data_IF_680048089404
#
_entry.id   IF_680048089404
#
_cell.length_a   1.000
_cell.length_b   1.000
_cell.length_c   1.000
_cell.angle_alpha   90.00
_cell.angle_beta   90.00
_cell.angle_gamma   90.00
#
_symmetry.space_group_name_H-M   'P 1'
#
loop_
_entity.id
_entity.type
_entity.pdbx_description
1 polymer ?
#
# COMPACT_ATOMS: atom_id res chain seq x y z
N UNK A 1 -12.84 17.80 2.36
CA UNK A 1 -13.84 17.77 1.73
C UNK A 1 -14.50 18.78 0.89
N UNK A 2 -14.10 18.88 -0.70
CA UNK A 2 -14.27 19.97 -1.61
C UNK A 2 -15.61 19.49 -2.36
N UNK A 3 -16.78 20.01 -2.97
CA UNK A 3 -17.63 19.86 -3.72
C UNK A 3 -17.55 20.98 -4.69
N UNK A 4 -18.11 19.87 -6.16
CA UNK A 4 -18.03 20.73 -7.74
C UNK A 4 -19.88 20.47 -7.88
N UNK A 5 -20.22 21.36 -7.94
CA UNK A 5 -21.66 21.06 -8.57
C UNK A 5 -22.23 21.74 -10.06
N UNK A 6 -22.61 21.04 -10.82
CA UNK A 6 -22.30 22.09 -12.30
C UNK A 6 -23.02 21.18 -13.60
N UNK A 7 -22.69 21.65 -14.69
CA UNK A 7 -23.04 21.02 -15.95
C UNK A 7 -21.72 20.43 -16.15
N UNK A 8 -22.69 18.93 -16.37
CA UNK A 8 -21.25 17.86 -17.03
C UNK A 8 -22.14 17.39 -18.14
N UNK A 9 -20.84 16.91 -19.20
CA UNK A 9 -21.02 16.43 -20.41
C UNK A 9 -20.24 14.74 -20.22
N UNK A 10 -21.01 14.04 -21.10
CA UNK A 10 -20.35 12.70 -21.56
C UNK A 10 -19.44 13.32 -22.37
N UNK A 11 -17.65 12.80 -22.48
CA UNK A 11 -16.85 12.76 -23.52
C UNK A 11 -17.75 12.60 -25.22
N UNK A 12 -17.66 13.68 -26.28
CA UNK A 12 -17.82 13.20 -27.36
C UNK A 12 -19.69 13.48 -27.55
N UNK A 13 -20.02 13.95 -26.20
CA UNK A 13 -21.27 14.16 -26.16
C UNK A 13 -21.71 15.76 -26.31
N UNK A 14 -22.77 16.39 -26.89
CA UNK A 14 -23.36 17.43 -26.84
C UNK A 14 -24.04 18.04 -25.48
N UNK A 15 -24.74 16.84 -25.04
CA UNK A 15 -26.04 17.18 -24.22
C UNK A 15 -25.45 17.39 -22.80
N UNK A 16 -25.58 18.41 -21.88
CA UNK A 16 -25.19 18.64 -20.85
C UNK A 16 -26.49 18.36 -19.39
N UNK A 17 -25.96 17.51 -18.53
CA UNK A 17 -26.77 16.61 -17.46
C UNK A 17 -25.66 17.93 -15.94
N UNK A 18 -26.98 17.52 -15.34
CA UNK A 18 -26.72 18.42 -14.02
C UNK A 18 -25.88 17.18 -12.85
N UNK A 19 -24.99 17.50 -12.43
CA UNK A 19 -23.90 16.75 -11.98
C UNK A 19 -23.10 17.31 -10.30
N UNK A 20 -22.99 16.34 -9.56
CA UNK A 20 -22.07 16.82 -9.11
C UNK A 20 -20.85 16.06 -8.26
N UNK A 21 -19.93 16.05 -8.07
CA UNK A 21 -18.32 16.11 -8.07
C UNK A 21 -18.31 16.02 -6.64
N UNK A 22 -17.68 15.06 -6.02
CA UNK A 22 -17.11 15.21 -4.40
C UNK A 22 -15.73 14.39 -4.24
N UNK A 23 -14.72 15.36 -4.15
CA UNK A 23 -13.12 15.24 -3.42
C UNK A 23 -12.83 15.02 -2.11
N UNK A 24 -12.46 14.08 -1.67
CA UNK A 24 -12.39 13.76 0.06
C UNK A 24 -10.80 13.54 0.02
N UNK A 25 -9.68 14.10 -0.01
CA UNK A 25 -8.63 13.49 -0.44
C UNK A 25 -8.47 12.70 -1.68
N UNK A 26 -8.16 11.49 -1.11
CA UNK A 26 -8.61 10.10 -1.79
C UNK A 26 -9.55 9.30 -2.26
N UNK A 27 -10.76 10.19 -1.66
CA UNK A 27 -11.90 9.49 -1.88
C UNK A 27 -13.11 10.18 -2.95
N UNK A 28 -13.50 9.92 -4.14
CA UNK A 28 -14.19 10.21 -4.96
C UNK A 28 -15.58 9.52 -5.20
N UNK A 29 -16.16 10.74 -5.04
CA UNK A 29 -17.65 10.26 -5.56
C UNK A 29 -18.26 11.11 -6.34
N UNK A 30 -18.91 10.57 -7.53
CA UNK A 30 -19.77 11.42 -8.70
C UNK A 30 -21.31 10.72 -9.14
N UNK A 31 -21.68 12.07 -9.30
CA UNK A 31 -23.29 11.65 -9.42
C UNK A 31 -23.86 12.86 -10.85
N UNK A 32 -24.80 11.97 -11.68
CA UNK A 32 -24.51 12.71 -12.74
C UNK A 32 -26.80 12.01 -12.61
N UNK A 33 -27.37 13.13 -13.08
CA UNK A 33 -28.94 13.56 -13.54
C UNK A 33 -28.99 12.95 -14.75
N UNK A 34 -29.81 12.16 -15.43
CA UNK A 34 -29.93 11.21 -16.59
C UNK A 34 -30.00 9.89 -16.73
N UNK A 35 -29.43 9.97 -17.92
CA UNK A 35 -29.43 8.38 -18.33
C UNK A 35 -28.57 7.35 -17.53
N UNK A 36 -28.65 5.98 -17.18
CA UNK A 36 -27.52 5.64 -16.71
C UNK A 36 -26.63 5.10 -18.00
N UNK A 37 -25.59 5.05 -17.61
CA UNK A 37 -24.60 4.21 -18.83
C UNK A 37 -23.62 3.34 -17.80
N UNK A 38 -24.14 2.25 -17.93
CA UNK A 38 -23.30 0.70 -17.75
C UNK A 38 -21.77 0.36 -17.90
N UNK A 39 -21.48 0.83 -18.90
CA UNK A 39 -19.68 0.89 -19.44
C UNK A 39 -18.86 2.49 -19.18
N UNK A 40 -17.38 2.11 -19.27
CA UNK A 40 -16.57 2.71 -18.72
C UNK A 40 -16.51 4.16 -19.40
N UNK A 41 -16.54 5.20 -18.95
CA UNK A 41 -17.18 6.42 -19.79
C UNK A 41 -15.96 7.33 -18.64
N UNK A 42 -15.78 8.90 -19.76
CA UNK A 42 -15.16 9.93 -19.10
C UNK A 42 -16.89 11.07 -18.93
N UNK A 43 -16.37 12.31 -18.26
CA UNK A 43 -17.63 13.12 -17.98
C UNK A 43 -16.73 14.49 -17.65
N UNK A 44 -17.06 15.60 -18.32
CA UNK A 44 -16.39 17.14 -18.68
C UNK A 44 -16.98 17.37 -18.22
N UNK A 45 -16.39 18.81 -16.92
CA UNK A 45 -17.37 19.57 -16.34
C UNK A 45 -16.28 20.70 -16.04
N UNK A 46 -17.10 21.52 -15.24
CA UNK A 46 -15.81 22.90 -14.73
C UNK A 46 -16.09 22.88 -13.50
N UNK A 47 -15.25 23.50 -12.29
CA UNK A 47 -15.57 24.06 -11.40
C UNK A 47 -15.82 25.58 -10.85
N UNK A 48 -16.08 25.97 -11.93
CA UNK A 48 -16.13 27.71 -12.54
C UNK A 48 -14.68 28.39 -13.11
N UNK A 49 -13.76 27.35 -12.52
CA UNK A 49 -12.60 28.47 -13.09
C UNK A 49 -12.18 27.37 -13.65
N UNK A 50 -11.71 26.34 -13.38
CA UNK A 50 -10.72 25.13 -14.35
C UNK A 50 -11.36 23.81 -14.78
N UNK A 51 -11.94 23.50 -16.25
CA UNK A 51 -12.42 22.22 -16.62
C UNK A 51 -11.83 21.02 -15.77
N UNK A 52 -12.67 20.29 -15.62
CA UNK A 52 -12.16 19.06 -14.99
C UNK A 52 -13.21 17.82 -15.78
N UNK A 53 -11.99 16.58 -15.67
CA UNK A 53 -12.44 15.42 -16.15
C UNK A 53 -12.44 14.33 -15.16
N UNK A 54 -13.80 13.70 -15.36
CA UNK A 54 -14.04 12.80 -14.24
C UNK A 54 -13.95 11.03 -15.11
N UNK A 55 -13.40 10.42 -14.76
CA UNK A 55 -13.29 8.97 -15.48
C UNK A 55 -13.78 7.97 -14.39
N UNK A 56 -14.37 7.31 -15.25
CA UNK A 56 -15.83 6.41 -14.25
C UNK A 56 -16.01 5.05 -14.88
N UNK A 57 -16.05 4.07 -13.91
CA UNK A 57 -16.46 2.92 -14.67
C UNK A 57 -17.48 2.17 -14.28
N UNK A 58 -18.67 2.68 -15.16
CA UNK A 58 -20.06 2.94 -14.86
C UNK A 58 -20.78 2.69 -13.47
N UNK A 59 -22.23 2.51 -13.34
CA UNK A 59 -22.81 2.89 -12.30
C UNK A 59 -22.36 2.19 -11.06
N UNK A 60 -22.33 2.49 -9.72
CA UNK A 60 -21.78 2.17 -7.99
C UNK A 60 -22.32 3.06 -6.94
N UNK A 61 -22.22 2.19 -5.81
CA UNK A 61 -22.68 2.71 -4.55
C UNK A 61 -21.46 3.45 -4.64
N UNK A 62 -22.55 4.58 -3.81
CA UNK A 62 -21.91 5.95 -3.47
C UNK A 62 -22.75 6.58 -1.58
N UNK A 63 -22.34 7.23 -0.97
CA UNK A 63 -22.55 7.01 0.15
C UNK A 63 -22.97 9.00 0.14
N UNK A 64 -22.01 10.11 -0.26
CA UNK A 64 -21.81 11.14 0.04
C UNK A 64 -23.04 12.31 -1.16
N UNK A 65 -23.82 11.70 -1.69
CA UNK A 65 -25.26 12.42 -2.49
C UNK A 65 -25.87 13.48 -1.59
N UNK A 66 -25.96 14.39 -2.46
CA UNK A 66 -26.67 15.97 -1.87
C UNK A 66 -27.46 16.00 -3.24
N UNK A 67 -27.22 15.66 -4.23
CA UNK A 67 -27.99 16.10 -5.58
C UNK A 67 -28.84 14.28 -5.87
N UNK A 68 -30.25 14.79 -5.92
CA UNK A 68 -31.61 14.60 -6.34
C UNK A 68 -31.41 13.83 -7.77
N UNK A 69 -32.24 12.57 -7.47
CA UNK A 69 -32.38 11.46 -8.73
C UNK A 69 -31.14 11.57 -9.55
N UNK A 70 -30.31 11.32 -9.15
CA UNK A 70 -29.05 10.62 -9.89
C UNK A 70 -28.02 9.79 -9.84
N UNK A 71 -27.18 9.40 -10.38
CA UNK A 71 -26.79 7.94 -10.73
C UNK A 71 -25.65 8.02 -10.10
N UNK A 72 -24.91 7.54 -8.73
CA UNK A 72 -23.81 7.06 -8.50
C UNK A 72 -23.11 6.44 -9.57
N UNK A 73 -21.37 7.36 -9.95
CA UNK A 73 -20.64 5.97 -10.71
C UNK A 73 -19.20 5.84 -9.66
N UNK A 74 -18.88 4.71 -10.60
CA UNK A 74 -17.47 4.08 -9.82
C UNK A 74 -16.16 5.36 -10.26
N UNK A 75 -15.92 6.47 -9.43
CA UNK A 75 -14.74 6.74 -9.91
C UNK A 75 -13.52 6.44 -9.71
N UNK A 76 -12.57 6.19 -11.10
CA UNK A 76 -11.56 5.64 -11.21
C UNK A 76 -10.26 7.36 -10.54
N UNK A 77 -10.45 7.89 -11.09
CA UNK A 77 -9.62 9.27 -11.07
C UNK A 77 -10.55 10.65 -11.48
N UNK A 78 -10.11 11.30 -11.58
CA UNK A 78 -10.08 12.80 -12.16
C UNK A 78 -8.91 13.72 -12.34
N UNK A 79 -9.33 14.32 -13.38
CA UNK A 79 -8.33 15.42 -13.54
C UNK A 79 -8.86 16.57 -13.95
N UNK A 80 -7.92 17.60 -13.65
CA UNK A 80 -8.44 19.41 -13.49
C UNK A 80 -6.94 20.21 -14.40
N UNK A 81 -7.22 20.51 -15.32
CA UNK A 81 -5.97 21.64 -16.55
C UNK A 81 -7.21 22.48 -17.12
N UNK A 82 -6.66 23.41 -17.26
CA UNK A 82 -6.40 24.44 -18.67
C UNK A 82 -6.10 24.32 -19.70
N UNK A 83 -4.71 23.55 -20.04
CA UNK A 83 -4.43 23.29 -21.36
C UNK A 83 -5.15 21.99 -22.29
N UNK A 84 -6.87 21.61 -22.13
CA UNK A 84 -7.47 20.83 -22.11
C UNK A 84 -7.20 19.19 -21.69
N UNK A 85 -8.23 18.33 -22.23
CA UNK A 85 -8.28 17.18 -22.02
C UNK A 85 -7.65 16.16 -23.27
N UNK A 86 -6.67 15.15 -23.62
CA UNK A 86 -6.67 14.63 -23.97
C UNK A 86 -8.10 13.70 -23.99
N UNK A 87 -8.73 13.20 -25.15
CA UNK A 87 -9.40 12.31 -25.40
C UNK A 87 -9.02 10.72 -25.04
N UNK A 88 -9.84 10.23 -24.39
CA UNK A 88 -10.67 8.82 -24.29
C UNK A 88 -10.22 8.72 -22.13
N UNK A 89 -9.22 7.21 -21.91
CA UNK A 89 -9.54 6.72 -20.25
C UNK A 89 -8.17 6.95 -19.65
N UNK A 90 -7.19 7.22 -21.07
CA UNK A 90 -5.64 7.61 -20.25
C UNK A 90 -4.96 8.68 -20.01
N UNK A 91 -4.73 8.99 -19.49
CA UNK A 91 -3.41 10.55 -19.75
C UNK A 91 -2.39 10.02 -19.97
N UNK A 92 -1.58 10.11 -21.30
CA UNK A 92 -0.51 10.00 -22.03
C UNK A 92 0.59 10.67 -21.52
N UNK A 93 1.68 11.16 -22.06
CA UNK A 93 2.99 11.80 -22.42
C UNK A 93 3.26 12.09 -20.99
N UNK A 94 3.79 11.64 -20.09
CA UNK A 94 3.59 12.05 -18.77
C UNK A 94 4.88 12.30 -18.25
N UNK A 95 5.67 13.57 -18.32
CA UNK A 95 7.57 13.13 -18.19
C UNK A 95 8.07 13.72 -16.78
N UNK A 96 6.95 14.53 -16.12
CA UNK A 96 7.59 13.78 -14.50
C UNK A 96 6.14 14.10 -13.93
N UNK A 97 5.87 13.65 -12.41
CA UNK A 97 5.02 14.00 -11.77
C UNK A 97 5.41 14.46 -10.23
N UNK A 98 4.55 15.00 -9.30
CA UNK A 98 5.12 15.55 -8.05
C UNK A 98 3.86 15.27 -7.31
N UNK A 99 4.05 15.05 -5.70
CA UNK A 99 2.78 14.87 -5.08
C UNK A 99 4.19 15.18 -3.84
N UNK A 100 2.44 15.29 -2.47
CA UNK A 100 3.27 16.10 -1.16
C UNK A 100 2.58 14.58 0.00
N UNK A 101 3.89 14.01 0.65
CA UNK A 101 3.33 13.82 2.18
C UNK A 101 3.04 14.50 2.91
N UNK A 102 1.74 14.39 4.03
CA UNK A 102 2.00 15.12 5.02
C UNK A 102 2.85 15.00 6.09
N UNK A 103 3.42 13.53 6.72
CA UNK A 103 4.15 13.15 7.14
C UNK A 103 5.92 13.50 7.24
N UNK A 104 6.09 13.61 5.55
CA UNK A 104 7.60 14.12 5.46
C UNK A 104 8.09 15.34 6.03
N UNK A 105 7.28 16.31 6.44
CA UNK A 105 7.37 17.61 7.30
C UNK A 105 8.16 17.27 8.52
N UNK A 106 7.27 16.76 9.10
CA UNK A 106 7.91 16.14 10.51
C UNK A 106 8.83 15.05 10.71
N UNK A 107 8.73 14.45 9.72
CA UNK A 107 9.70 13.21 9.70
C UNK A 107 11.32 13.38 9.37
N UNK A 108 11.18 14.50 8.34
CA UNK A 108 12.35 15.08 7.87
C UNK A 108 13.20 15.86 9.07
N UNK A 109 12.38 16.84 9.83
CA UNK A 109 12.75 17.82 10.99
C UNK A 109 13.56 18.98 10.34
N UNK A 110 13.83 19.09 8.48
CA UNK A 110 14.66 20.15 8.26
C UNK A 110 13.69 21.13 8.54
N UNK A 111 14.55 22.59 9.04
CA UNK A 111 14.41 23.80 9.07
C UNK A 111 14.34 24.48 7.58
N UNK A 112 13.26 24.90 6.70
CA UNK A 112 12.67 25.41 5.71
C UNK A 112 12.94 26.60 5.69
N UNK A 113 12.29 27.44 6.77
CA UNK A 113 11.78 28.78 7.21
C UNK A 113 12.52 29.20 8.17
N UNK A 114 13.35 30.20 8.13
CA UNK A 114 13.58 31.13 9.00
C UNK A 114 12.96 32.35 9.47
N UNK A 115 13.24 33.04 10.74
CA UNK A 115 12.27 33.86 11.11
C UNK A 115 13.71 35.18 11.92
N UNK A 116 13.75 36.35 11.38
CA UNK A 116 14.92 37.55 12.17
C UNK A 116 14.14 38.59 11.36
N UNK A 117 14.90 39.63 12.52
CA UNK A 117 14.77 40.81 12.37
C UNK A 117 15.70 41.78 11.57
N UNK A 118 15.18 42.48 10.92
CA UNK A 118 16.13 43.98 10.19
C UNK A 118 16.97 44.38 11.29
N UNK A 119 18.01 45.14 11.11
CA UNK A 119 18.94 46.26 11.61
C UNK A 119 17.45 47.02 12.34
N UNK A 120 16.67 47.96 11.21
CA UNK A 120 15.28 48.56 11.56
C UNK A 120 14.59 48.37 12.83
N UNK A 121 14.49 46.76 12.80
CA UNK A 121 13.47 45.99 13.71
C UNK A 121 12.45 45.87 13.58
N UNK A 122 12.65 45.31 11.85
CA UNK A 122 11.36 44.68 11.22
C UNK A 122 11.69 43.21 10.99
N UNK A 123 10.33 42.82 11.30
CA UNK A 123 10.12 41.30 11.15
C UNK A 123 9.91 40.75 9.60
N UNK A 124 11.54 39.75 9.28
CA UNK A 124 11.10 38.94 8.31
C UNK A 124 11.60 37.56 8.20
N UNK A 125 11.05 36.97 6.93
CA UNK A 125 11.06 35.46 7.27
C UNK A 125 11.69 35.27 6.26
N UNK A 126 12.56 34.04 5.88
CA UNK A 126 13.48 33.49 5.12
C UNK A 126 13.29 32.24 4.58
N UNK A 127 12.71 31.60 3.21
CA UNK A 127 12.87 30.90 2.41
C UNK A 127 14.18 30.14 2.70
N UNK A 128 14.68 28.89 3.21
CA UNK A 128 15.98 28.51 3.33
C UNK A 128 16.10 28.06 2.28
N UNK A 129 16.85 28.24 1.41
CA UNK A 129 17.68 26.93 0.34
C UNK A 129 18.33 25.95 1.00
N UNK A 130 17.26 24.76 0.51
CA UNK A 130 17.96 23.64 0.92
C UNK A 130 18.03 22.66 -0.29
N UNK A 131 18.86 21.81 -0.62
CA UNK A 131 19.40 21.11 -1.57
C UNK A 131 18.30 19.72 -1.53
N UNK A 132 18.10 19.69 -2.57
CA UNK A 132 17.56 18.04 -2.53
C UNK A 132 17.92 16.70 -2.39
N UNK A 133 16.80 16.16 -1.78
CA UNK A 133 17.27 14.78 -1.12
C UNK A 133 17.21 13.58 -2.73
N UNK A 134 17.86 13.37 -3.16
CA UNK A 134 17.86 12.37 -3.69
C UNK A 134 17.92 11.27 -3.59
N UNK A 135 16.60 10.39 -3.99
CA UNK A 135 16.51 9.47 -3.41
C UNK A 135 16.17 7.93 -4.03
N UNK A 136 16.49 8.45 -5.33
CA UNK A 136 16.67 7.29 -6.94
C UNK A 136 17.36 7.88 -7.70
N UNK A 137 18.49 7.68 -8.24
CA UNK A 137 19.27 8.69 -9.80
C UNK A 137 18.57 8.81 -10.77
N UNK A 138 18.01 7.39 -10.94
CA UNK A 138 18.02 7.33 -12.64
C UNK A 138 16.74 5.99 -13.04
N UNK A 139 16.07 6.46 -14.00
CA UNK A 139 14.84 5.45 -14.48
C UNK A 139 13.57 5.27 -13.38
N UNK A 140 12.86 5.76 -12.48
CA UNK A 140 12.46 7.21 -12.78
C UNK A 140 13.77 7.95 -11.65
N UNK A 141 14.25 8.94 -12.55
CA UNK A 141 14.68 9.96 -11.28
C UNK A 141 13.58 10.28 -10.03
N UNK A 142 14.14 10.23 -8.66
CA UNK A 142 13.54 10.73 -7.34
C UNK A 142 14.21 11.54 -6.97
N UNK A 143 13.83 12.95 -6.36
CA UNK A 143 14.22 13.18 -5.60
C UNK A 143 12.91 13.99 -4.47
N UNK A 144 13.48 14.81 -3.27
CA UNK A 144 12.44 15.54 -2.48
C UNK A 144 13.21 17.20 -2.64
N UNK A 145 12.08 17.76 -2.92
CA UNK A 145 12.73 18.54 -2.95
C UNK A 145 11.87 19.84 -2.36
N UNK A 146 12.40 21.36 -1.84
CA UNK A 146 11.50 21.66 -1.07
C UNK A 146 10.36 23.53 -1.92
N UNK A 147 9.41 23.66 -1.63
CA UNK A 147 8.75 24.73 -2.57
C UNK A 147 7.29 25.12 -1.98
N UNK A 148 6.87 25.97 -2.02
CA UNK A 148 5.87 26.42 -1.93
C UNK A 148 4.31 25.73 -1.48
N UNK A 149 3.89 25.80 -0.08
CA UNK A 149 2.48 25.22 -0.23
C UNK A 149 1.76 24.95 -1.22
N UNK A 150 0.57 24.30 -1.89
CA UNK A 150 0.18 24.38 -2.56
C UNK A 150 -1.22 25.67 -2.65
N UNK A 151 -1.33 26.32 -3.50
CA UNK A 151 -2.30 27.60 -3.40
C UNK A 151 -3.56 26.80 -3.35
N UNK A 152 -4.18 26.11 -3.14
CA UNK A 152 -5.49 25.24 -3.45
C UNK A 152 -5.75 24.74 -1.62
N UNK A 153 -5.16 25.21 -0.83
CA UNK A 153 -5.44 25.94 0.82
C UNK A 153 -5.88 27.30 0.89
N UNK A 154 -7.16 27.38 0.07
CA UNK A 154 -7.47 29.03 0.93
C UNK A 154 -7.27 29.32 1.96
N UNK A 155 -6.47 30.00 2.27
CA UNK A 155 -6.60 31.15 3.69
C UNK A 155 -8.00 31.07 4.35
N UNK A 156 -7.53 30.72 5.57
CA UNK A 156 -8.68 30.72 6.04
C UNK A 156 -9.00 32.45 6.16
N UNK A 157 -10.37 32.65 5.64
CA UNK A 157 -10.49 34.45 5.52
C UNK A 157 -11.16 34.50 7.49
N UNK A 158 -9.68 35.01 7.60
CA UNK A 158 -9.60 35.30 9.24
C UNK A 158 -9.39 36.76 8.56
N UNK A 159 -10.47 38.19 9.46
CA UNK A 159 -9.85 39.62 9.62
C UNK A 159 -8.47 40.02 9.98
N UNK A 160 -7.52 38.78 10.13
CA UNK A 160 -6.04 38.87 10.62
C UNK A 160 -5.16 39.35 9.28
N UNK A 161 -4.66 40.19 9.33
CA UNK A 161 -3.31 40.10 8.20
C UNK A 161 -2.54 38.71 8.38
N UNK A 162 -2.70 37.98 8.34
CA UNK A 162 -1.71 36.96 8.30
C UNK A 162 -1.26 36.68 6.72
N UNK A 163 0.50 36.66 6.89
CA UNK A 163 1.05 36.29 5.93
C UNK A 163 2.09 35.03 6.31
N UNK A 164 1.73 34.53 5.60
CA UNK A 164 2.21 32.45 6.06
C UNK A 164 2.99 32.20 4.83
N UNK A 165 4.13 32.02 5.30
CA UNK A 165 5.58 31.57 4.12
C UNK A 165 5.68 30.18 4.79
N UNK A 166 5.73 29.26 3.84
CA UNK A 166 5.74 27.75 3.56
C UNK A 166 6.43 26.94 2.62
N UNK A 167 7.26 26.20 3.20
CA UNK A 167 8.39 25.73 2.29
C UNK A 167 8.28 23.84 2.70
N UNK A 168 7.18 23.21 2.04
CA UNK A 168 7.22 21.96 2.47
C UNK A 168 7.80 20.91 1.27
N UNK A 169 8.32 20.13 2.18
CA UNK A 169 8.90 18.79 1.05
C UNK A 169 8.09 18.23 0.25
N UNK A 170 8.65 18.27 -1.23
CA UNK A 170 7.45 17.63 -2.22
C UNK A 170 8.38 16.49 -2.98
N UNK A 171 8.04 15.01 -2.89
CA UNK A 171 8.59 14.68 -3.73
C UNK A 171 8.18 14.58 -5.61
N UNK A 172 9.21 14.64 -5.96
CA UNK A 172 9.07 14.83 -7.33
C UNK A 172 10.06 13.52 -8.06
N UNK A 173 9.43 12.62 -9.23
CA UNK A 173 9.60 12.02 -10.07
C UNK A 173 9.71 12.39 -11.77
N UNK A 174 11.01 12.25 -12.08
CA UNK A 174 11.08 12.68 -13.91
C UNK A 174 11.18 10.82 -14.12
N UNK A 175 10.94 11.27 -15.56
CA UNK A 175 10.81 9.85 -16.45
C UNK A 175 12.09 9.95 -17.71
N UNK A 176 12.69 9.23 -18.11
CA UNK A 176 13.64 9.72 -19.27
C UNK A 176 12.67 9.41 -20.57
N UNK A 177 12.04 8.16 -20.36
CA UNK A 177 10.81 8.10 -21.45
C UNK A 177 9.57 8.52 -20.88
N UNK A 178 8.50 8.97 -21.68
CA UNK A 178 6.82 9.47 -21.40
C UNK A 178 6.24 8.23 -20.95
N UNK A 179 5.31 8.25 -19.99
CA UNK A 179 4.64 7.20 -19.53
C UNK A 179 2.87 7.66 -19.38
N UNK A 180 2.60 6.60 -18.96
CA UNK A 180 0.91 6.98 -18.86
C UNK A 180 1.08 7.25 -17.29
N UNK A 181 -0.43 7.34 -17.29
CA UNK A 181 -1.24 7.64 -15.39
C UNK A 181 -0.93 6.59 -14.57
N UNK A 182 -0.96 5.03 -15.09
CA UNK A 182 -1.08 4.00 -14.15
C UNK A 182 0.34 3.43 -13.88
N UNK A 183 1.69 4.37 -15.12
CA UNK A 183 2.96 4.09 -13.89
C UNK A 183 2.92 5.28 -12.92
N UNK A 184 2.32 6.67 -13.12
CA UNK A 184 2.30 7.17 -12.36
C UNK A 184 1.88 6.64 -10.55
N UNK A 185 0.57 6.45 -10.83
CA UNK A 185 -0.28 5.69 -10.13
C UNK A 185 0.46 4.79 -9.29
N UNK A 186 1.37 3.53 -10.04
CA UNK A 186 2.13 2.67 -9.75
C UNK A 186 3.50 3.16 -8.40
N UNK A 187 4.13 4.48 -8.98
CA UNK A 187 5.15 5.06 -8.63
C UNK A 187 4.68 5.59 -7.42
N UNK A 188 3.77 6.49 -7.49
CA UNK A 188 2.52 7.00 -5.68
C UNK A 188 2.74 5.54 -5.17
N UNK A 189 1.93 4.50 -5.53
CA UNK A 189 1.81 3.76 -4.84
C UNK A 189 3.61 2.73 -4.38
N UNK A 190 4.66 3.05 -4.62
CA UNK A 190 5.58 2.49 -4.37
C UNK A 190 5.96 3.32 -3.18
N UNK A 191 6.17 4.29 -3.41
CA UNK A 191 6.64 5.51 -3.13
C UNK A 191 5.68 5.71 -1.44
N UNK A 192 4.20 5.57 -1.02
CA UNK A 192 3.88 5.89 0.02
C UNK A 192 4.00 4.46 0.56
N UNK A 193 3.94 3.70 -0.10
CA UNK A 193 4.75 2.31 0.74
C UNK A 193 6.10 2.28 1.51
N UNK A 194 6.61 2.48 0.58
CA UNK A 194 8.09 2.92 0.99
C UNK A 194 8.39 3.84 2.41
N UNK A 195 7.66 5.28 2.22
CA UNK A 195 7.72 6.05 3.47
C UNK A 195 6.87 5.53 4.43
N UNK A 196 5.44 4.39 4.42
CA UNK A 196 4.89 3.58 5.26
C UNK A 196 5.37 2.88 5.92
N UNK A 197 6.28 2.43 5.29
CA UNK A 197 7.36 1.32 6.04
C UNK A 197 8.93 2.26 6.93
N UNK A 198 9.11 3.28 6.44
CA UNK A 198 9.95 4.06 7.34
C UNK A 198 9.52 4.75 8.14
N UNK A 199 8.22 5.85 8.02
CA UNK A 199 7.53 6.88 9.01
C UNK A 199 6.82 5.75 10.11
N UNK A 200 6.23 4.57 9.27
CA UNK A 200 5.69 3.49 10.66
C UNK A 200 3.97 3.88 9.76
N UNK A 201 3.79 5.00 9.43
CA UNK A 201 2.31 5.50 8.71
C UNK A 201 3.03 5.89 8.07
N UNK A 202 1.58 6.49 6.82
CA UNK A 202 1.52 7.64 6.06
C UNK A 202 -0.34 7.59 5.66
N UNK A 203 -0.67 9.40 5.51
CA UNK A 203 -2.21 9.48 5.33
C UNK A 203 -2.49 9.40 3.91
N UNK A 204 -2.18 10.08 3.18
CA UNK A 204 -2.35 9.85 1.71
C UNK A 204 -1.32 10.55 0.79
N UNK A 205 -1.75 10.92 -0.37
CA UNK A 205 -0.56 11.05 -1.61
C UNK A 205 -1.82 12.62 -1.82
N UNK A 206 -0.97 13.68 -1.50
CA UNK A 206 -1.89 15.27 -1.64
C UNK A 206 -1.57 16.10 -2.86
N UNK A 207 -2.06 16.39 -3.69
CA UNK A 207 -1.93 17.51 -4.75
C UNK A 207 -1.10 17.20 -5.45
N UNK A 208 -1.49 15.92 -6.74
CA UNK A 208 -0.53 15.01 -7.13
C UNK A 208 -0.90 15.95 -8.51
N UNK A 209 0.20 16.20 -9.00
CA UNK A 209 0.45 17.17 -10.30
C UNK A 209 1.63 16.56 -11.08
N UNK A 210 0.63 16.42 -12.61
CA UNK A 210 1.49 16.16 -13.87
C UNK A 210 2.32 17.41 -14.52
N UNK A 211 3.58 16.98 -15.35
CA UNK A 211 4.01 17.23 -16.18
C UNK A 211 3.50 16.63 -17.65
N UNK A 212 3.27 17.11 -18.85
CA UNK A 212 2.64 16.71 -19.47
C UNK A 212 3.43 17.11 -20.76
N UNK A 213 4.23 16.31 -21.40
CA UNK A 213 4.68 16.29 -22.92
C UNK A 213 4.52 17.60 -23.93
N UNK A 214 4.86 18.77 -24.24
CA UNK A 214 4.08 19.79 -25.24
C UNK A 214 2.70 20.75 -24.31
N UNK A 215 2.35 20.54 -23.29
CA UNK A 215 2.00 21.30 -22.14
C UNK A 215 2.68 22.36 -21.36
N UNK A 216 2.59 23.34 -21.25
CA UNK A 216 3.18 24.61 -20.53
C UNK A 216 2.20 24.36 -19.01
N UNK A 217 0.92 24.09 -19.10
CA UNK A 217 0.29 24.01 -17.69
C UNK A 217 0.27 22.91 -17.41
N UNK A 218 0.19 23.04 -15.71
CA UNK A 218 0.33 21.10 -15.18
C UNK A 218 -1.23 20.99 -14.81
N UNK A 219 -0.98 19.75 -14.86
CA UNK A 219 -2.41 18.94 -14.65
C UNK A 219 -2.20 18.45 -13.73
N UNK A 220 -3.69 18.83 -12.36
CA UNK A 220 -3.67 18.28 -11.22
C UNK A 220 -4.66 17.01 -11.60
N UNK A 221 -4.40 15.99 -10.40
CA UNK A 221 -4.91 14.83 -10.82
C UNK A 221 -5.14 14.27 -9.47
N UNK A 222 -6.32 13.51 -9.07
CA UNK A 222 -6.83 12.72 -7.87
C UNK A 222 -7.34 10.95 -8.02
N UNK A 223 -6.14 10.50 -7.96
CA UNK A 223 -6.94 8.56 -7.73
C UNK A 223 -7.83 8.71 -6.94
N UNK A 224 -8.93 8.05 -6.59
CA UNK A 224 -10.07 7.16 -6.30
C UNK A 224 -9.61 5.98 -5.81
N UNK A 225 -7.92 6.17 -4.48
CA UNK A 225 -7.52 5.09 -4.49
C UNK A 225 -6.79 5.20 -2.43
N UNK A 226 -7.30 4.81 -2.05
CA UNK A 226 -6.44 4.68 -0.46
C UNK A 226 -5.11 4.15 -0.66
N UNK A 227 -4.21 4.86 -0.51
CA UNK A 227 -2.55 4.96 -0.84
C UNK A 227 -1.99 5.12 0.95
N UNK A 228 -2.85 5.56 1.73
CA UNK A 228 -2.37 5.23 3.03
C UNK A 228 -2.29 3.87 3.73
N UNK A 229 -1.01 4.31 5.13
CA UNK A 229 -0.67 2.81 5.60
C UNK A 229 -1.07 3.08 7.38
N UNK A 230 -1.57 2.52 7.96
CA UNK A 230 -1.73 2.39 9.61
C UNK A 230 -2.41 3.44 10.08
N UNK A 231 -3.32 3.99 9.60
CA UNK A 231 -3.78 4.94 10.09
C UNK A 231 -5.06 4.69 11.16
N UNK A 232 -4.98 3.33 11.82
CA UNK A 232 -6.31 3.20 12.40
C UNK A 232 -5.48 3.21 14.22
N UNK A 233 -4.47 3.08 14.55
CA UNK A 233 -4.07 3.24 15.95
C UNK A 233 -3.33 4.49 16.13
N UNK A 234 -3.25 5.48 15.39
CA UNK A 234 -2.71 6.75 15.40
C UNK A 234 -2.97 7.33 16.93
N UNK A 235 -2.19 7.39 17.56
CA UNK A 235 -2.77 8.37 18.87
C UNK A 235 -1.60 9.66 18.38
N UNK A 236 -2.37 11.06 18.76
CA UNK A 236 -1.48 12.12 18.52
C UNK A 236 0.03 12.64 19.06
N UNK A 237 0.77 11.32 19.61
CA UNK A 237 1.76 11.52 20.51
C UNK A 237 2.58 10.16 20.22
N UNK A 238 2.01 9.37 18.99
CA UNK A 238 2.82 8.22 18.35
C UNK A 238 4.21 8.96 17.48
N UNK A 239 5.29 8.58 18.05
CA UNK A 239 6.74 8.70 17.36
C UNK A 239 6.32 7.85 16.10
N UNK A 240 7.35 8.58 15.31
CA UNK A 240 8.22 8.05 13.98
C UNK A 240 8.03 6.64 13.99
N UNK A 241 8.26 5.53 13.23
CA UNK A 241 9.39 4.49 13.31
C UNK A 241 10.90 4.80 13.24
N UNK A 242 11.19 5.74 12.31
CA UNK A 242 12.57 6.33 11.85
C UNK A 242 12.59 7.63 11.76
N UNK A 243 13.84 8.13 11.85
CA UNK A 243 13.71 10.04 11.55
C UNK A 243 14.57 9.64 10.53
N UNK A 244 14.51 10.95 9.81
CA UNK A 244 15.76 10.66 8.36
C UNK A 244 16.66 11.15 9.03
N UNK A 245 17.36 11.21 10.02
CA UNK A 245 18.61 11.96 10.12
C UNK A 245 19.28 10.14 10.38
N UNK A 246 18.36 9.28 11.00
CA UNK A 246 18.85 7.72 11.45
C UNK A 246 19.01 6.68 10.12
N UNK A 247 18.47 7.42 9.20
CA UNK A 247 18.78 6.65 7.60
C UNK A 247 19.03 7.04 6.37
N UNK A 248 19.34 8.56 6.80
CA UNK A 248 19.81 9.46 5.21
C UNK A 248 20.56 8.94 4.64
N UNK A 249 22.08 8.15 5.12
CA UNK A 249 23.12 7.59 4.71
C UNK A 249 22.75 6.64 3.58
N UNK A 250 21.85 5.54 3.82
CA UNK A 250 21.24 4.39 3.26
C UNK A 250 19.96 4.84 2.50
N UNK A 251 19.51 5.77 2.55
CA UNK A 251 18.35 6.14 2.00
C UNK A 251 18.20 5.79 0.13
N UNK A 252 18.75 6.44 0.16
CA UNK A 252 18.64 6.02 -1.60
C UNK A 252 18.75 4.45 -2.14
N UNK A 253 20.02 3.83 -1.30
CA UNK A 253 19.96 2.14 -1.19
C UNK A 253 19.04 1.42 -0.83
N UNK A 254 18.01 2.03 0.62
CA UNK A 254 16.80 1.45 0.43
C UNK A 254 15.92 1.65 -0.76
N UNK A 255 15.87 2.75 -1.08
CA UNK A 255 14.66 2.93 -1.87
C UNK A 255 14.98 2.03 -3.22
N UNK A 256 16.24 2.32 -3.58
CA UNK A 256 16.39 0.91 -4.81
C UNK A 256 15.85 -0.04 -4.70
N UNK A 257 16.56 -0.96 -3.58
CA UNK A 257 16.36 -2.48 -3.23
C UNK A 257 14.61 -1.92 -2.96
N UNK A 258 13.72 -1.40 -2.76
CA UNK A 258 12.82 -1.53 -2.67
C UNK A 258 11.86 -0.88 -3.79
N UNK A 259 12.59 -0.70 -4.30
CA UNK A 259 11.69 -0.23 -5.93
C UNK A 259 12.17 -1.21 -6.82
N UNK A 260 13.22 -2.03 -6.76
CA UNK A 260 13.27 -3.25 -7.17
C UNK A 260 12.58 -4.14 -6.68
N UNK A 261 12.00 -4.32 -5.28
CA UNK A 261 11.41 -5.42 -4.89
C UNK A 261 10.13 -5.54 -5.00
N UNK A 262 9.23 -4.16 -5.12
CA UNK A 262 8.23 -3.46 -5.77
C UNK A 262 7.65 -3.47 -6.93
N UNK A 263 8.81 -3.99 -8.40
CA UNK A 263 8.34 -4.09 -9.59
C UNK A 263 8.80 -5.62 -9.63
N UNK A 264 8.95 -6.33 -8.23
CA UNK A 264 8.62 -8.46 -8.69
C UNK A 264 7.60 -8.77 -8.44
N UNK A 265 6.91 -9.12 -9.69
CA UNK A 265 5.58 -9.66 -9.51
C UNK A 265 5.44 -10.76 -9.17
N UNK A 266 6.73 -11.72 -8.50
CA UNK A 266 6.52 -12.63 -7.71
C UNK A 266 6.25 -12.58 -6.68
N UNK A 267 6.42 -11.66 -5.89
CA UNK A 267 5.90 -11.05 -4.31
C UNK A 267 4.48 -10.54 -4.77
N UNK A 268 4.23 -9.89 -5.73
CA UNK A 268 3.35 -9.45 -6.05
C UNK A 268 2.19 -9.48 -5.05
N UNK A 269 1.34 -10.90 -4.97
CA UNK A 269 0.43 -11.05 -4.15
C UNK A 269 0.30 -10.63 -2.93
N UNK A 270 1.78 -11.52 -2.09
CA UNK A 270 2.04 -11.32 -0.38
C UNK A 270 1.91 -9.93 -0.20
N UNK A 271 2.78 -8.76 -0.92
CA UNK A 271 3.07 -7.14 -0.99
C UNK A 271 1.60 -6.90 -0.96
N UNK A 272 0.60 -7.21 -1.96
CA UNK A 272 -0.52 -6.14 -2.07
C UNK A 272 -1.36 -6.63 -0.64
N UNK A 273 -1.65 -7.92 0.03
CA UNK A 273 -2.09 -8.35 0.46
C UNK A 273 -1.84 -7.19 1.94
N UNK A 274 -0.31 -7.52 2.53
CA UNK A 274 -0.24 -6.94 3.31
C UNK A 274 -0.30 -5.03 3.88
N UNK A 275 -0.16 -4.50 2.61
CA UNK A 275 -0.80 -3.05 2.32
C UNK A 275 -1.91 -2.94 2.29
N UNK A 276 -2.58 -4.07 1.75
CA UNK A 276 -4.16 -3.57 1.92
C UNK A 276 -4.64 -4.16 3.37
N UNK A 277 -4.09 -5.06 3.89
CA UNK A 277 -4.67 -5.20 5.51
C UNK A 277 -4.68 -3.99 6.36
N UNK A 278 -3.76 -3.22 5.93
CA UNK A 278 -3.23 -2.25 6.66
C UNK A 278 -3.87 -0.38 6.37
N UNK A 279 -4.63 -0.39 5.54
CA UNK A 279 -5.46 0.18 5.14
C UNK A 279 -6.18 0.82 6.09
N UNK A 280 -7.11 2.02 5.91
CA UNK A 280 -8.09 2.78 6.87
C UNK A 280 -9.06 1.80 6.96
N UNK A 281 -9.93 0.81 6.20
CA UNK A 281 -11.17 0.37 5.96
C UNK A 281 -10.70 -0.75 6.82
N UNK A 282 -12.39 -0.75 7.65
CA UNK A 282 -12.20 -1.84 8.69
C UNK A 282 -12.04 -3.39 8.40
N UNK A 283 -11.49 -4.76 9.40
CA UNK A 283 -11.24 -5.46 8.78
C UNK A 283 -11.41 -6.37 10.15
N UNK A 284 -12.11 -7.22 10.08
CA UNK A 284 -12.39 -8.18 11.94
C UNK A 284 -11.02 -8.80 12.10
N UNK A 285 -10.15 -8.86 13.55
CA UNK A 285 -9.29 -9.38 13.72
C UNK A 285 -9.12 -10.68 13.31
N UNK A 286 -10.07 -11.67 13.22
CA UNK A 286 -10.37 -13.31 12.93
C UNK A 286 -9.36 -12.96 10.78
N UNK A 287 -10.11 -12.26 10.38
CA UNK A 287 -9.49 -12.14 8.93
C UNK A 287 -8.08 -11.45 8.88
N UNK A 288 -7.97 -10.26 9.61
CA UNK A 288 -6.03 -10.35 9.66
C UNK A 288 -5.33 -11.01 10.24
N UNK A 289 -6.03 -11.90 10.80
CA UNK A 289 -4.90 -12.76 11.41
C UNK A 289 -4.57 -14.05 10.07
N UNK A 290 -5.98 -14.40 9.63
CA UNK A 290 -5.88 -15.75 8.79
C UNK A 290 -4.87 -14.82 7.49
N UNK A 291 -4.74 -13.64 6.99
CA UNK A 291 -4.10 -13.18 5.97
C UNK A 291 -2.58 -12.69 6.17
N UNK A 292 -2.18 -12.50 7.99
CA UNK A 292 -0.91 -12.36 8.04
C UNK A 292 -0.47 -14.11 7.81
N UNK A 293 -0.92 -15.01 8.24
CA UNK A 293 -0.25 -16.04 8.23
C UNK A 293 -0.24 -16.61 6.62
N UNK A 294 -1.28 -16.31 6.00
CA UNK A 294 -1.30 -16.58 4.50
C UNK A 294 -0.03 -15.86 3.78
N UNK A 295 0.41 -14.22 4.21
CA UNK A 295 1.44 -13.57 3.99
C UNK A 295 2.65 -14.27 3.61
N UNK A 296 2.75 -14.94 5.44
CA UNK A 296 4.02 -15.66 5.84
C UNK A 296 4.11 -17.03 4.44
N UNK A 297 3.33 -17.25 4.67
CA UNK A 297 3.24 -19.12 3.93
C UNK A 297 3.47 -18.60 2.44
N UNK A 298 2.88 -17.80 1.73
CA UNK A 298 3.12 -17.61 0.19
C UNK A 298 4.16 -17.05 0.43
N UNK A 299 4.76 -16.49 1.26
CA UNK A 299 6.34 -15.59 1.23
C UNK A 299 7.46 -16.60 1.09
N UNK A 300 7.28 -17.45 1.96
CA UNK A 300 8.41 -18.75 2.46
C UNK A 300 8.20 -19.95 1.49
N UNK A 301 7.01 -20.21 0.22
CA UNK A 301 6.82 -20.73 -0.83
C UNK A 301 7.78 -20.00 -2.00
N UNK A 302 7.62 -19.14 -1.74
CA UNK A 302 8.34 -18.72 -3.02
C UNK A 302 10.02 -18.24 -2.70
N UNK A 303 9.98 -17.86 -1.48
CA UNK A 303 11.33 -18.05 -1.21
C UNK A 303 12.96 -19.06 -1.11
N UNK A 304 11.50 -20.05 -1.15
CA UNK A 304 12.22 -21.97 -0.96
C UNK A 304 11.64 -22.46 -2.52
N UNK A 305 11.65 -21.34 -3.39
CA UNK A 305 11.11 -22.03 -4.68
C UNK A 305 10.17 -23.28 -5.20
N UNK A 306 9.44 -23.37 -4.08
CA UNK A 306 8.18 -24.72 -3.72
C UNK A 306 7.13 -24.24 -4.69
N UNK A 307 6.64 -23.04 -5.04
CA UNK A 307 5.94 -22.50 -5.61
C UNK A 307 5.90 -23.28 -7.09
N UNK A 308 7.75 -22.69 -7.73
CA UNK A 308 7.37 -22.92 -9.15
C UNK A 308 8.11 -24.38 -9.11
N UNK A 309 8.75 -25.41 -8.26
CA UNK A 309 9.07 -26.64 -8.13
C UNK A 309 7.57 -27.19 -8.12
N UNK A 310 6.76 -27.26 -7.34
CA UNK A 310 5.41 -27.74 -7.65
C UNK A 310 4.54 -27.40 -8.90
N UNK A 311 4.61 -26.45 -9.56
CA UNK A 311 4.13 -25.71 -10.61
C UNK A 311 4.45 -26.93 -11.66
N UNK A 312 5.71 -27.14 -11.93
CA UNK A 312 6.64 -27.66 -12.96
C UNK A 312 6.20 -28.76 -12.66
N UNK A 313 6.29 -29.86 -11.75
CA UNK A 313 5.71 -31.14 -10.82
C UNK A 313 4.75 -30.92 -11.61
N UNK A 314 3.39 -30.24 -11.39
CA UNK A 314 2.09 -30.43 -12.24
C UNK A 314 1.69 -30.35 -13.83
N UNK A 315 2.90 -29.47 -14.15
CA UNK A 315 2.67 -29.73 -15.76
C UNK A 315 3.29 -30.99 -16.21
N UNK A 316 4.27 -31.59 -15.76
CA UNK A 316 4.72 -32.65 -16.27
C UNK A 316 4.16 -33.98 -15.47
N UNK A 317 3.58 -34.23 -14.81
CA UNK A 317 2.57 -35.25 -14.52
C UNK A 317 1.67 -35.09 -14.97
N UNK A 318 1.02 -34.33 -15.43
CA UNK A 318 -0.06 -33.76 -16.34
C UNK A 318 -0.24 -34.46 -17.51
N UNK A 319 0.68 -34.22 -18.23
CA UNK A 319 1.68 -34.97 -19.72
C UNK A 319 1.41 -35.97 -19.51
N UNK A 320 1.58 -36.60 -18.22
CA UNK A 320 1.68 -38.74 -18.05
C UNK A 320 0.33 -38.85 -17.31
N UNK A 321 -0.40 -38.37 -17.28
CA UNK A 321 -1.65 -38.86 -16.89
C UNK A 321 -2.98 -38.52 -17.97
N UNK A 322 -2.31 -37.82 -18.57
CA UNK A 322 -2.76 -37.74 -20.09
C UNK A 322 -3.01 -38.86 -21.21
N UNK A 323 -1.93 -39.96 -20.63
CA UNK A 323 -1.87 -40.92 -21.56
C UNK A 323 -2.91 -42.23 -21.57
N UNK A 324 -3.58 -42.20 -22.77
CA UNK A 324 -4.50 -43.21 -22.90
C UNK A 324 -4.40 -45.09 -22.17
N UNK A 325 -3.02 -45.50 -21.60
CA UNK A 325 -2.73 -46.78 -21.01
C UNK A 325 -2.85 -45.99 -19.57
N UNK A 326 -2.50 -45.19 -18.59
CA UNK A 326 -2.53 -44.48 -17.71
C UNK A 326 -3.91 -44.20 -17.25
N UNK A 327 -4.37 -43.61 -18.44
CA UNK A 327 -6.28 -43.28 -18.37
C UNK A 327 -6.85 -45.01 -18.27
N UNK A 328 -6.56 -45.97 -18.31
CA UNK A 328 -7.14 -47.08 -18.41
C UNK A 328 -6.82 -47.78 -17.57
N UNK A 329 -6.30 -47.59 -17.07
CA UNK A 329 -5.49 -47.86 -15.47
C UNK A 329 -6.22 -47.38 -14.37
N UNK A 330 -6.19 -45.95 -14.52
CA UNK A 330 -6.39 -45.01 -12.95
C UNK A 330 -8.32 -44.65 -13.32
N UNK A 331 -9.06 -45.04 -14.36
CA UNK A 331 -10.43 -44.96 -14.68
C UNK A 331 -11.19 -45.75 -13.57
N UNK A 332 -10.85 -47.01 -13.56
CA UNK A 332 -11.75 -48.19 -12.82
C UNK A 332 -11.45 -48.14 -11.32
N UNK A 333 -10.39 -47.65 -10.40
CA UNK A 333 -10.40 -47.38 -9.34
C UNK A 333 -11.11 -45.75 -8.99
N UNK A 334 -10.96 -44.90 -10.00
CA UNK A 334 -12.16 -43.97 -9.61
C UNK A 334 -13.07 -43.89 -9.50
N UNK A 335 -13.90 -44.92 -10.61
CA UNK A 335 -15.06 -45.21 -10.76
C UNK A 335 -15.65 -46.05 -9.79
N UNK A 336 -14.81 -46.90 -8.44
CA UNK A 336 -15.28 -47.75 -7.74
C UNK A 336 -15.26 -46.53 -6.78
N UNK A 337 -14.32 -45.54 -6.31
CA UNK A 337 -14.53 -44.20 -5.67
C UNK A 337 -15.35 -43.77 -5.55
N UNK A 338 -16.39 -43.64 -6.43
CA UNK A 338 -18.11 -42.67 -6.75
C UNK A 338 -17.06 -41.48 -7.56
N UNK A 339 -15.70 -41.63 -8.24
CA UNK A 339 -15.65 -40.45 -9.15
C UNK A 339 -15.25 -40.72 -10.04
N UNK A 340 -14.92 -39.76 -10.98
CA UNK A 340 -14.41 -39.83 -12.33
C UNK A 340 -13.33 -39.13 -12.07
N UNK A 341 -12.35 -40.30 -13.09
CA UNK A 341 -10.32 -39.86 -13.81
C UNK A 341 -10.69 -38.52 -13.98
N UNK A 342 -9.73 -37.47 -13.96
CA UNK A 342 -9.82 -35.85 -14.03
C UNK A 342 -8.40 -35.95 -14.32
N UNK A 343 -7.69 -36.26 -14.90
CA UNK A 343 -5.88 -35.76 -15.26
C UNK A 343 -5.61 -34.41 -14.22
N UNK A 344 -6.27 -33.28 -15.37
CA UNK A 344 -6.11 -31.93 -14.77
C UNK A 344 -6.24 -32.22 -12.92
N UNK A 345 -7.36 -32.71 -12.17
CA UNK A 345 -7.78 -32.75 -10.57
C UNK A 345 -6.75 -33.76 -10.27
N UNK A 346 -6.13 -34.49 -11.06
CA UNK A 346 -5.27 -35.87 -10.16
C UNK A 346 -3.85 -35.05 -9.94
N UNK A 347 -3.62 -34.53 -11.21
CA UNK A 347 -2.27 -33.26 -11.00
C UNK A 347 -2.28 -32.17 -9.75
N UNK A 348 -3.29 -31.61 -9.75
CA UNK A 348 -3.56 -30.67 -9.15
C UNK A 348 -3.46 -31.03 -7.57
N UNK A 349 -4.17 -32.33 -7.15
CA UNK A 349 -3.78 -33.24 -5.94
C UNK A 349 -2.56 -33.58 -5.62
N UNK A 350 -1.91 -33.96 -6.50
CA UNK A 350 -0.01 -34.63 -6.47
C UNK A 350 1.06 -33.09 -6.14
N UNK A 351 -0.06 -32.12 -6.96
CA UNK A 351 0.55 -30.74 -7.24
C UNK A 351 0.95 -30.07 -5.66
N UNK A 352 -0.11 -29.98 -4.86
CA UNK A 352 -0.95 -29.69 -3.64
C UNK A 352 -0.20 -30.99 -2.34
N UNK A 353 0.02 -32.14 -2.68
CA UNK A 353 0.23 -32.80 -2.25
C UNK A 353 2.12 -32.82 -1.92
N UNK A 354 2.43 -32.11 -2.65
CA UNK A 354 3.97 -31.92 -2.96
C UNK A 354 4.27 -30.12 -1.83
N UNK A 355 3.35 -29.37 -2.21
CA UNK A 355 3.52 -28.32 -1.34
C UNK A 355 3.51 -28.46 0.43
N UNK A 356 2.47 -29.58 0.87
CA UNK A 356 2.51 -29.94 1.67
C UNK A 356 3.40 -30.81 2.49
N UNK A 357 4.51 -31.27 1.91
CA UNK A 357 5.65 -32.12 2.33
C UNK A 357 6.21 -31.33 3.65
N UNK A 358 6.38 -29.93 3.98
CA UNK A 358 6.55 -28.91 4.30
C UNK A 358 5.55 -27.92 4.94
N UNK A 359 5.91 -28.22 6.48
CA UNK A 359 3.78 -27.54 7.30
C UNK A 359 3.96 -26.72 7.43
N UNK A 360 3.00 -25.90 7.40
CA UNK A 360 2.97 -24.20 8.03
C UNK A 360 3.92 -23.90 8.65
N UNK A 361 3.88 -24.75 10.26
CA UNK A 361 4.34 -24.49 10.90
C UNK A 361 6.29 -24.89 10.92
N UNK A 362 6.49 -25.62 10.29
CA UNK A 362 7.91 -26.08 9.83
C UNK A 362 8.51 -24.45 9.09
N UNK A 363 7.39 -23.41 8.41
CA UNK A 363 7.77 -22.70 7.44
C UNK A 363 7.50 -21.76 8.16
N UNK A 364 6.36 -21.20 8.98
CA UNK A 364 6.76 -20.04 10.11
C UNK A 364 8.07 -20.02 11.16
N UNK A 365 8.18 -21.04 11.67
CA UNK A 365 10.15 -21.33 12.37
C UNK A 365 10.91 -21.08 11.78
N UNK A 366 10.77 -21.14 10.29
CA UNK A 366 12.38 -20.95 9.83
C UNK A 366 12.15 -19.11 9.31
N UNK A 367 11.24 -19.18 9.18
CA UNK A 367 11.46 -17.34 8.98
C UNK A 367 10.79 -16.57 10.20
N UNK A 368 10.95 -17.38 11.47
CA UNK A 368 10.90 -16.61 12.92
C UNK A 368 12.28 -16.58 12.98
N UNK A 369 13.00 -17.55 12.72
CA UNK A 369 14.31 -17.78 13.14
C UNK A 369 15.10 -17.22 12.07
N UNK A 370 15.14 -16.24 10.90
CA UNK A 370 15.82 -15.84 9.75
C UNK A 370 15.58 -14.45 10.34
N UNK A 371 14.02 -14.33 10.60
CA UNK A 371 14.01 -12.32 10.79
C UNK A 371 13.89 -12.23 12.90
N UNK A 372 14.40 -12.64 13.02
CA UNK A 372 14.88 -12.21 14.61
C UNK A 372 14.30 -12.58 15.95
N UNK A 373 13.34 -14.33 15.60
CA UNK A 373 12.97 -14.77 16.84
C UNK A 373 11.78 -14.38 17.32
N UNK A 374 10.81 -13.30 16.58
CA UNK A 374 9.92 -12.66 17.51
C UNK A 374 9.02 -13.60 17.84
N UNK A 375 8.24 -14.72 16.88
CA UNK A 375 7.31 -15.70 16.94
C UNK A 375 7.31 -16.17 18.44
N UNK A 376 8.47 -17.08 18.91
CA UNK A 376 9.39 -17.49 19.65
C UNK A 376 9.54 -16.58 20.85
N UNK A 377 10.00 -15.36 20.55
CA UNK A 377 10.20 -14.24 21.95
C UNK A 377 9.17 -14.54 22.47
N UNK A 378 8.04 -13.90 22.08
CA UNK A 378 6.45 -13.76 22.33
C UNK A 378 5.84 -14.82 23.01
N UNK A 379 6.41 -16.02 23.02
CA UNK A 379 5.93 -17.17 23.41
C UNK A 379 4.89 -17.40 25.26
N UNK A 380 6.24 -16.97 25.97
CA UNK A 380 5.47 -16.77 27.22
C UNK A 380 4.28 -15.53 27.39
N UNK A 381 5.03 -14.37 26.69
CA UNK A 381 4.10 -13.18 26.91
C UNK A 381 2.88 -13.09 26.20
N UNK A 382 2.53 -13.76 24.91
CA UNK A 382 1.65 -14.13 24.27
C UNK A 382 0.31 -15.38 24.74
N UNK A 383 1.22 -16.17 24.03
CA UNK A 383 0.77 -17.66 24.26
C UNK A 383 0.65 -18.20 26.26
N UNK A 384 1.46 -17.69 26.40
CA UNK A 384 1.06 -18.23 28.18
C UNK A 384 1.84 -19.49 28.68
N UNK A 385 2.46 -20.11 27.83
CA UNK A 385 3.30 -21.14 27.76
C UNK A 385 4.78 -20.94 27.50
N UNK A 386 5.62 -21.59 28.13
CA UNK A 386 7.68 -21.46 27.76
C UNK A 386 7.92 -22.16 26.31
N UNK A 387 6.44 -23.15 25.74
CA UNK A 387 7.03 -24.03 24.42
C UNK A 387 6.81 -23.01 23.16
N UNK A 388 7.91 -23.11 22.80
CA UNK A 388 7.04 -21.98 21.07
C UNK A 388 6.52 -22.71 20.42
N UNK A 389 7.15 -24.32 20.36
CA UNK A 389 6.57 -25.01 19.05
C UNK A 389 4.99 -25.43 19.53
N UNK A 390 4.14 -25.39 20.94
CA UNK A 390 2.98 -24.88 20.84
C UNK A 390 2.77 -23.87 20.52
N UNK A 391 3.35 -22.81 20.69
CA UNK A 391 2.20 -21.66 20.17
C UNK A 391 2.37 -21.68 18.38
N UNK A 392 3.49 -21.90 17.75
CA UNK A 392 3.38 -21.93 16.08
C UNK A 392 2.40 -22.36 15.98
N UNK A 393 2.22 -23.92 16.53
CA UNK A 393 0.93 -25.08 16.74
C UNK A 393 -0.41 -24.35 16.66
N UNK A 394 -0.50 -23.26 17.75
CA UNK A 394 -1.30 -23.03 17.97
C UNK A 394 -2.01 -21.62 16.71
N UNK A 395 -1.11 -21.62 16.13
CA UNK A 395 -0.70 -20.27 15.32
C UNK A 395 -1.83 -20.96 13.86
N UNK A 396 -1.33 -21.81 13.74
CA UNK A 396 -1.86 -22.83 12.41
C UNK A 396 -2.97 -23.27 12.64
N UNK A 397 -3.29 -24.08 14.08
CA UNK A 397 -4.55 -24.34 14.54
C UNK A 397 -5.85 -23.75 13.96
N UNK A 398 -6.07 -22.15 14.49
CA UNK A 398 -6.36 -20.96 14.73
C UNK A 398 -6.37 -20.19 13.35
N UNK A 399 -5.15 -20.24 12.23
CA UNK A 399 -5.57 -20.33 10.64
C UNK A 399 -6.65 -21.28 10.13
N UNK A 400 -6.45 -22.62 10.71
CA UNK A 400 -7.29 -23.01 9.82
C UNK A 400 -8.84 -23.36 10.46
N UNK A 401 -9.36 -23.09 11.69
CA UNK A 401 -10.08 -22.80 12.25
C UNK A 401 -11.19 -21.81 11.27
N UNK A 402 -10.09 -20.47 11.79
CA UNK A 402 -11.25 -19.10 10.84
C UNK A 402 -11.45 -19.39 9.09
N UNK A 403 -10.35 -20.48 8.75
CA UNK A 403 -10.60 -20.75 7.34
C UNK A 403 -11.50 -21.98 6.83
N UNK A 404 -12.36 -22.05 7.98
CA UNK A 404 -13.32 -23.40 8.12
C UNK A 404 -12.63 -24.74 7.60
N UNK A 405 -11.20 -24.71 7.71
CA UNK A 405 -10.59 -25.87 7.42
C UNK A 405 -11.11 -27.12 8.49
N UNK A 406 -11.28 -26.73 9.84
CA UNK A 406 -11.74 -27.79 10.84
C UNK A 406 -13.03 -26.87 11.88
N UNK A 407 -13.88 -28.20 12.45
CA UNK A 407 -14.56 -27.85 12.97
C UNK A 407 -14.76 -27.52 14.64
N UNK A 408 -13.45 -28.10 15.45
CA UNK A 408 -13.07 -27.85 17.04
C UNK A 408 -12.68 -26.63 16.86
N UNK A 409 -12.43 -26.31 18.22
CA UNK A 409 -11.82 -24.95 18.82
C UNK A 409 -10.55 -25.11 19.76
N UNK A 410 -9.83 -26.82 19.51
CA UNK A 410 -9.16 -27.58 20.19
C UNK A 410 -7.88 -26.92 19.58
N UNK A 411 -7.29 -26.51 20.85
CA UNK A 411 -5.85 -25.39 20.25
C UNK A 411 -5.34 -24.27 19.47
N UNK A 412 -7.13 -23.88 19.72
CA UNK A 412 -7.13 -22.64 18.94
C UNK A 412 -7.15 -21.47 20.05
N UNK A 413 -6.16 -20.10 19.44
CA UNK A 413 -5.75 -19.45 20.27
C UNK A 413 -6.86 -18.58 20.96
N UNK A 414 -7.33 -17.95 22.43
CA UNK A 414 -8.20 -17.18 22.59
C UNK A 414 -8.09 -15.83 21.82
N UNK A 415 -9.22 -14.92 22.24
CA UNK A 415 -9.70 -13.86 21.33
C UNK A 415 -8.22 -12.81 21.00
N UNK A 416 -7.95 -12.83 22.90
CA UNK A 416 -7.01 -11.67 23.44
C UNK A 416 -5.45 -12.46 23.20
N UNK A 417 -5.40 -13.87 22.67
CA UNK A 417 -3.89 -14.13 22.25
C UNK A 417 -3.84 -13.94 20.72
N UNK A 418 -4.88 -14.08 20.21
CA UNK A 418 -5.03 -13.88 18.59
C UNK A 418 -4.23 -12.25 18.21
N UNK A 419 -5.59 -11.22 18.88
CA UNK A 419 -5.09 -9.85 18.78
C UNK A 419 -3.62 -9.65 19.19
N UNK A 420 -2.39 -10.17 20.02
CA UNK A 420 -1.77 -9.63 19.99
C UNK A 420 -0.52 -11.07 19.04
N UNK A 421 -1.11 -11.69 18.94
CA UNK A 421 -0.26 -12.53 17.66
C UNK A 421 -0.63 -11.98 16.41
N UNK A 422 -1.35 -10.76 16.04
CA UNK A 422 -1.78 -10.25 15.03
C UNK A 422 -0.29 -9.35 14.76
N UNK A 423 -0.05 -8.67 15.90
CA UNK A 423 0.78 -7.61 16.15
C UNK A 423 2.71 -8.39 16.05
N UNK A 424 2.15 -9.39 16.43
CA UNK A 424 3.74 -10.40 16.62
C UNK A 424 4.02 -10.59 15.02
N UNK A 425 3.02 -11.31 14.82
CA UNK A 425 2.93 -11.44 12.92
C UNK A 425 3.20 -10.60 12.38
N UNK A 426 2.80 -9.31 12.40
CA UNK A 426 3.27 -7.92 11.91
C UNK A 426 4.48 -7.45 12.09
N UNK A 427 5.08 -8.33 13.10
CA UNK A 427 6.61 -7.32 13.18
C UNK A 427 7.04 -8.04 12.40
N UNK A 428 7.20 -9.75 12.49
CA UNK A 428 7.76 -10.50 11.36
C UNK A 428 7.32 -9.88 10.28
N UNK A 429 6.57 -9.65 9.21
CA UNK A 429 6.13 -8.78 8.26
C UNK A 429 7.16 -8.12 7.98
N UNK A 430 7.06 -6.67 8.48
CA UNK A 430 7.45 -5.91 8.07
C UNK A 430 9.40 -6.11 8.83
N UNK A 431 9.97 -6.60 9.53
CA UNK A 431 11.28 -7.30 9.27
C UNK A 431 11.57 -8.24 8.08
N UNK A 432 10.84 -9.18 7.82
CA UNK A 432 10.86 -9.29 6.41
C UNK A 432 11.06 -8.35 5.21
N UNK A 433 10.24 -7.33 4.99
CA UNK A 433 10.39 -6.09 4.52
C UNK A 433 11.36 -5.37 4.25
N UNK A 434 11.90 -4.93 5.79
CA UNK A 434 13.52 -4.83 5.89
C UNK A 434 14.11 -5.16 5.01
N UNK A 435 14.59 -6.59 5.22
CA UNK A 435 15.53 -6.95 4.69
C UNK A 435 14.75 -7.13 2.73
N UNK A 436 14.46 -6.88 2.41
CA UNK A 436 13.90 -6.59 1.05
C UNK A 436 14.42 -5.35 0.69
N UNK A 437 14.08 -4.16 1.58
CA UNK A 437 14.90 -3.14 1.59
C UNK A 437 16.68 -3.24 1.44
N UNK A 438 17.33 -4.16 2.02
CA UNK A 438 18.54 -4.11 2.06
C UNK A 438 18.78 -3.90 3.88
N UNK A 439 18.07 -3.53 4.46
CA UNK A 439 18.68 -3.52 5.60
C UNK A 439 19.40 -4.84 6.43
N UNK A 440 19.99 -4.55 7.12
CA UNK A 440 20.79 -5.65 7.63
C UNK A 440 20.08 -6.06 8.63
N UNK A 441 20.43 -7.19 9.46
CA UNK A 441 19.20 -7.95 10.43
C UNK A 441 19.21 -6.85 11.97
N UNK A 442 20.72 -6.30 12.28
CA UNK A 442 20.65 -5.52 13.53
C UNK A 442 20.12 -3.97 13.37
N UNK A 443 20.37 -2.99 12.07
CA UNK A 443 19.79 -2.41 11.99
C UNK A 443 18.47 -2.50 12.22
N UNK A 444 17.90 -3.34 11.33
CA UNK A 444 16.31 -3.62 11.22
C UNK A 444 15.78 -4.04 12.64
N UNK A 445 16.63 -4.63 13.58
CA UNK A 445 16.04 -4.60 15.14
C UNK A 445 16.29 -3.51 15.88
N UNK A 446 17.21 -2.65 15.54
CA UNK A 446 17.33 -1.73 16.40
C UNK A 446 15.98 -0.16 16.28
N UNK A 447 15.71 -0.43 14.76
CA UNK A 447 14.75 0.12 14.23
C UNK A 447 12.83 -0.32 14.90
N UNK A 448 13.11 -1.26 14.77
CA UNK A 448 11.50 -1.84 15.76
C UNK A 448 11.45 -2.13 17.22
N UNK A 449 12.78 -2.30 17.48
CA UNK A 449 12.91 -2.43 19.06
C UNK A 449 12.47 -0.58 19.38
N UNK A 450 12.74 0.19 19.07
CA UNK A 450 12.26 1.92 19.11
C UNK A 450 11.15 1.72 18.70
N UNK A 451 10.41 1.21 17.96
CA UNK A 451 8.92 1.80 16.98
C UNK A 451 7.71 1.84 18.47
N UNK A 452 7.10 3.19 18.49
CA UNK A 452 6.07 2.89 19.76
C UNK A 452 5.03 2.02 19.73
N UNK A 453 4.64 1.47 18.66
CA UNK A 453 3.38 0.75 18.32
C UNK A 453 4.02 -0.49 18.66
N UNK A 454 5.08 -0.87 18.56
CA UNK A 454 5.40 -2.52 17.84
C UNK A 454 6.42 -2.76 18.91
N UNK A 455 7.22 -2.02 19.80
CA UNK A 455 8.34 -2.27 20.56
C UNK A 455 7.96 -3.35 21.94
N UNK A 456 6.60 -3.84 22.47
CA UNK A 456 6.31 -4.63 23.40
C UNK A 456 6.48 -5.90 22.93
N UNK A 457 6.22 -6.09 21.65
CA UNK A 457 6.57 -7.43 20.82
C UNK A 457 7.98 -7.58 20.30
N UNK A 458 9.10 -6.60 19.83
CA UNK A 458 10.42 -6.74 19.72
C UNK A 458 11.20 -6.56 20.92
N UNK A 459 10.43 -6.55 21.82
CA UNK A 459 11.53 -6.22 23.36
C UNK A 459 12.64 -7.74 23.24
N UNK A 460 12.14 -8.87 22.78
CA UNK A 460 12.56 -10.18 23.07
C UNK A 460 13.68 -10.03 22.19
N UNK A 461 14.26 -9.04 21.31
CA UNK A 461 15.16 -8.79 20.26
C UNK A 461 16.58 -7.72 21.24
N UNK A 462 16.28 -7.08 22.03
CA UNK A 462 16.96 -6.26 23.14
C UNK A 462 18.03 -6.62 23.25
N UNK A 463 19.60 -6.79 23.57
CA UNK A 463 20.40 -7.60 23.93
C UNK A 463 20.77 -6.21 25.38
N UNK A 464 21.35 -6.53 26.32
CA UNK A 464 21.68 -6.52 27.47
C UNK A 464 21.89 -4.80 27.29
N UNK A 465 23.02 -4.46 26.38
CA UNK A 465 23.78 -3.05 25.74
C UNK A 465 22.70 -1.89 25.47
N UNK A 466 21.51 -2.75 25.02
CA UNK A 466 20.54 -1.70 24.18
C UNK A 466 19.03 -1.22 25.40
N UNK A 467 19.59 -1.71 26.78
CA UNK A 467 18.41 -0.99 28.09
C UNK A 467 19.30 0.59 28.68
N UNK A 468 20.17 1.08 28.36
CA UNK A 468 20.99 2.04 28.33
C UNK A 468 21.52 3.13 27.84
N UNK A 469 20.26 3.39 26.57
CA UNK A 469 20.18 4.23 25.88
C UNK A 469 19.03 5.48 26.18
#
# INVERSE_FOLDING_TARGET
MERHQGSWKVEGEEEYNIGELVIDNDYIEFFVRGKSIPWACTFIGSNGEHPIKVYAKGPGETKHRSLNMSIGYRVVKVAMTNAGFQEGFEINNISAFSFEIPELVDWLKINSVSIGFTEANELFAIEEKIEPIIIKNENPHIEISFGPASPFMPPEINDRVEYVVKNYPRVHVSYEEMVTDERVYADIQILMRFFGMLIGYVSYAKDIRLNIEGKDLKTWIWFNEDFSHNLRHLNGIDRFRTEYSQVKDELANYFENWYTFSNDDYFFLPRQMFFNSNRKREIFAEDLFVQYVKILEGYHLRISGDEKKAEQLGIEILEQLKDENVKKVLSEPFKKAGSSYKPKTVAQWIQGGFLSRITLETRLKKLDEEHGSIVAGNTEYVYKESNADKYFSAIVKTRNYYSHYKPDRDGVLTFGQMCNSIDVLKCLIIMILFSHMGMDIDTAKQIMIHDDKLWMYTSCMKKDQDIEG
#
